data_IF_323808375138
#
_entry.id   IF_323808375138
#
_cell.length_a   1.000
_cell.length_b   1.000
_cell.length_c   1.000
_cell.angle_alpha   90.00
_cell.angle_beta   90.00
_cell.angle_gamma   90.00
#
_symmetry.space_group_name_H-M   'P 1'
#
loop_
_entity.id
_entity.type
_entity.pdbx_description
1 polymer ?
#
# COMPACT_ATOMS: atom_id res chain seq x y z
N UNK A 1 7.05 -7.90 -10.16
CA UNK A 1 6.34 -8.58 -8.86
C UNK A 1 5.22 -9.83 -9.55
N UNK A 2 5.38 -11.25 -9.10
CA UNK A 2 5.42 -12.36 -9.86
C UNK A 2 3.89 -12.29 -9.02
N UNK A 3 2.98 -12.12 -10.09
CA UNK A 3 1.59 -12.57 -9.49
C UNK A 3 1.36 -14.46 -9.11
N UNK A 4 1.74 -15.11 -7.99
CA UNK A 4 2.10 -15.99 -7.04
C UNK A 4 0.55 -16.38 -6.40
N UNK A 5 -0.46 -17.37 -6.90
CA UNK A 5 -1.29 -17.99 -6.40
C UNK A 5 -2.80 -16.92 -6.18
N UNK A 6 -3.77 -16.30 -5.19
CA UNK A 6 -4.30 -15.62 -4.83
C UNK A 6 -3.64 -14.40 -4.31
N UNK A 7 -3.98 -13.52 -5.02
CA UNK A 7 -3.64 -11.67 -4.59
C UNK A 7 -4.51 -11.63 -3.67
N UNK A 8 -3.87 -11.06 -2.11
CA UNK A 8 -4.90 -10.61 -1.17
C UNK A 8 -4.84 -9.14 -1.58
N UNK A 9 -5.32 -8.42 -0.84
CA UNK A 9 -5.24 -6.83 -0.41
C UNK A 9 -5.25 -6.56 0.51
N UNK A 10 -4.18 -5.90 0.74
CA UNK A 10 -3.37 -4.72 2.03
C UNK A 10 -4.16 -3.19 1.93
N UNK A 11 -4.49 -2.82 3.09
CA UNK A 11 -4.04 -1.73 3.30
C UNK A 11 -2.71 -1.19 4.04
N UNK A 12 -1.99 -0.45 3.25
CA UNK A 12 -0.55 0.13 3.54
C UNK A 12 -0.46 1.63 3.67
N UNK A 13 -0.32 1.85 5.16
CA UNK A 13 0.04 3.62 5.21
C UNK A 13 1.50 3.87 5.41
N UNK A 14 1.51 4.41 5.12
CA UNK A 14 2.98 5.39 4.95
C UNK A 14 3.11 6.88 5.66
N UNK A 15 4.44 7.01 5.82
CA UNK A 15 4.93 8.91 5.55
C UNK A 15 6.05 8.41 6.00
N UNK A 16 6.67 10.34 5.37
CA UNK A 16 7.87 10.30 5.74
C UNK A 16 8.54 10.26 6.84
N UNK A 17 9.85 10.54 7.54
CA UNK A 17 10.34 10.89 8.87
C UNK A 17 9.68 12.17 9.43
N UNK A 18 9.54 12.34 10.55
CA UNK A 18 9.89 13.73 11.02
C UNK A 18 10.75 14.38 10.61
N UNK A 19 11.00 15.50 10.74
CA UNK A 19 12.03 16.41 10.48
C UNK A 19 12.10 17.76 11.61
N UNK A 20 12.98 18.59 11.76
CA UNK A 20 12.88 19.43 12.15
C UNK A 20 12.07 20.71 11.80
N UNK A 21 11.85 20.26 10.28
CA UNK A 21 11.16 21.51 9.22
C UNK A 21 9.56 21.16 9.52
N UNK A 22 10.12 19.75 9.67
CA UNK A 22 8.04 19.19 9.71
C UNK A 22 8.03 18.13 10.33
N UNK A 23 7.56 18.62 11.63
CA UNK A 23 7.60 17.68 13.24
C UNK A 23 6.21 16.24 12.83
N UNK A 24 5.33 16.83 12.01
CA UNK A 24 4.00 15.92 11.73
C UNK A 24 3.79 15.67 10.33
N UNK A 25 4.57 14.65 9.66
CA UNK A 25 4.24 14.18 7.84
C UNK A 25 3.05 13.83 7.81
N UNK A 26 2.43 14.55 6.46
CA UNK A 26 1.47 13.48 6.33
C UNK A 26 1.10 12.12 5.97
N UNK A 27 -0.05 11.52 6.62
CA UNK A 27 -0.01 10.07 6.22
C UNK A 27 -0.58 9.63 4.43
N UNK A 28 0.13 8.58 4.02
CA UNK A 28 -0.52 8.07 2.57
C UNK A 28 -0.73 6.37 2.99
N UNK A 29 -2.32 6.40 2.08
CA UNK A 29 -2.58 5.07 2.37
C UNK A 29 -2.99 4.79 1.01
N UNK A 30 -2.33 3.73 0.81
CA UNK A 30 -2.72 2.87 -0.99
C UNK A 30 -3.72 1.22 -0.47
N UNK A 31 -4.57 1.13 -0.92
CA UNK A 31 -5.04 -0.56 -0.98
C UNK A 31 -4.10 -1.00 -1.82
N UNK A 32 -3.23 -2.39 -1.77
CA UNK A 32 -2.44 -2.93 -2.44
C UNK A 32 -2.68 -4.26 -2.86
N UNK A 33 -2.86 -4.80 -3.88
CA UNK A 33 -3.25 -6.23 -4.10
C UNK A 33 -1.78 -6.82 -4.35
N UNK A 34 -1.78 -8.25 -3.29
CA UNK A 34 -0.11 -8.88 -3.19
C UNK A 34 -0.52 -10.48 -2.36
N UNK A 35 0.31 -11.00 -2.57
CA UNK A 35 0.66 -12.42 -2.26
C UNK A 35 0.56 -12.78 -1.03
N UNK A 36 1.77 -11.84 -0.58
CA UNK A 36 1.66 -11.65 1.21
C UNK A 36 2.50 -10.22 1.63
N UNK A 37 2.20 -9.94 2.84
CA UNK A 37 2.55 -8.34 3.16
C UNK A 37 4.21 -7.93 3.11
N UNK A 38 4.92 -8.66 2.52
CA UNK A 38 6.43 -8.52 2.27
C UNK A 38 6.05 -7.70 0.97
N UNK A 39 5.91 -7.95 0.20
CA UNK A 39 5.66 -7.88 -1.59
C UNK A 39 4.73 -6.85 -1.57
N UNK A 40 3.93 -6.81 -0.43
CA UNK A 40 3.00 -5.43 -0.38
C UNK A 40 3.51 -4.59 -0.30
N UNK A 41 4.45 -3.80 0.97
CA UNK A 41 5.03 -3.05 1.39
C UNK A 41 6.20 -2.86 0.77
N UNK A 42 7.13 -3.60 -0.52
CA UNK A 42 7.38 -3.36 -1.27
C UNK A 42 7.20 -2.72 -2.38
N UNK A 43 5.64 -2.71 -2.77
CA UNK A 43 5.14 -2.29 -4.04
C UNK A 43 4.52 -1.15 -3.33
N UNK A 44 4.35 -0.91 -2.41
CA UNK A 44 3.59 0.46 -1.62
C UNK A 44 4.96 1.50 -2.05
N UNK A 45 6.50 1.20 -1.60
CA UNK A 45 7.41 1.84 -2.10
C UNK A 45 7.89 2.19 -3.39
N UNK A 46 7.75 1.10 -4.04
CA UNK A 46 7.50 1.39 -5.41
C UNK A 46 6.40 2.30 -5.95
N UNK A 47 5.30 2.28 -5.67
CA UNK A 47 4.29 3.53 -6.02
C UNK A 47 4.29 4.67 -5.45
N UNK A 48 4.67 4.80 -4.21
CA UNK A 48 5.14 5.94 -3.34
C UNK A 48 6.20 6.60 -3.79
N UNK A 49 6.86 6.20 -4.48
CA UNK A 49 8.58 6.60 -4.92
C UNK A 49 8.02 7.56 -6.41
N UNK A 50 7.20 7.31 -7.31
CA UNK A 50 6.24 7.81 -8.53
C UNK A 50 5.79 8.81 -7.81
N UNK A 51 4.92 8.58 -6.50
CA UNK A 51 3.63 9.81 -6.62
C UNK A 51 4.07 10.91 -5.39
N UNK A 52 5.63 10.94 -4.82
CA UNK A 52 5.35 11.33 -3.42
C UNK A 52 6.96 12.00 -2.81
N UNK A 53 7.89 11.55 -4.07
CA UNK A 53 9.25 11.37 -3.98
C UNK A 53 9.60 11.09 -2.09
N UNK A 54 9.35 9.83 -1.83
CA UNK A 54 9.50 9.39 -0.66
C UNK A 54 10.26 8.16 -1.16
N UNK A 55 10.72 7.74 -0.13
CA UNK A 55 12.01 6.61 -0.17
C UNK A 55 11.90 5.90 1.14
N UNK A 56 11.91 4.55 1.01
CA UNK A 56 12.13 3.37 2.32
C UNK A 56 12.90 4.05 3.09
N UNK A 57 14.26 4.60 2.98
CA UNK A 57 14.79 5.37 4.15
C UNK A 57 14.84 6.48 4.53
N UNK A 58 13.66 7.70 3.78
CA UNK A 58 13.21 8.66 4.06
C UNK A 58 12.02 9.16 5.19
N UNK A 59 11.27 7.17 4.66
CA UNK A 59 10.24 7.37 5.58
C UNK A 59 9.98 6.30 6.05
N UNK A 60 8.78 5.94 6.58
CA UNK A 60 8.42 4.78 7.24
C UNK A 60 6.54 3.92 6.84
N UNK A 61 6.66 2.94 7.02
CA UNK A 61 5.82 1.86 7.06
C UNK A 61 5.26 2.01 8.53
N UNK A 62 3.51 3.41 8.45
CA UNK A 62 3.34 3.12 9.98
C UNK A 62 2.10 1.57 10.45
N UNK A 63 1.79 1.22 9.03
CA UNK A 63 1.01 0.24 9.31
C UNK A 63 0.55 -0.49 8.08
N UNK A 64 0.22 -2.29 8.01
CA UNK A 64 0.34 -2.75 6.81
C UNK A 64 -0.72 -4.26 7.25
N UNK A 65 -2.38 -4.07 6.98
CA UNK A 65 -3.11 -5.22 7.12
C UNK A 65 -3.47 -5.78 5.95
N UNK A 66 -3.96 -6.81 6.08
CA UNK A 66 -4.83 -7.15 5.01
C UNK A 66 -6.33 -6.80 5.37
N UNK A 67 -6.75 -6.39 4.05
CA UNK A 67 -8.54 -5.98 4.01
C UNK A 67 -9.07 -6.80 3.41
N UNK A 68 -10.32 -7.89 4.25
CA UNK A 68 -11.34 -8.68 4.04
C UNK A 68 -12.29 -7.80 2.86
N UNK A 69 -12.49 -8.93 2.11
CA UNK A 69 -14.24 -8.56 1.33
C UNK A 69 -15.67 -8.48 2.61
N UNK A 70 -16.09 -7.55 2.24
CA UNK A 70 -16.94 -7.25 3.35
C UNK A 70 -18.26 -8.20 3.19
N UNK A 71 -18.59 -8.66 1.84
CA UNK A 71 -19.62 -9.55 1.50
C UNK A 71 -19.13 -10.32 0.66
N UNK A 72 -18.06 -11.68 1.09
CA UNK A 72 -17.30 -12.43 0.21
C UNK A 72 -18.62 -13.57 -0.84
N UNK A 73 -19.71 -13.70 -0.57
CA UNK A 73 -20.39 -14.41 -0.56
C UNK A 73 -22.08 -14.23 -1.36
N UNK A 74 -21.78 -12.36 -1.75
CA UNK A 74 -22.43 -12.02 -2.84
C UNK A 74 -21.89 -11.53 -4.31
N UNK A 75 -22.09 -12.38 -5.29
CA UNK A 75 -21.55 -11.93 -6.83
C UNK A 75 -21.54 -10.15 -6.88
N UNK A 76 -20.35 -9.59 -7.40
CA UNK A 76 -20.49 -8.15 -7.62
C UNK A 76 -19.86 -7.65 -8.93
N UNK A 77 -20.14 -6.95 -9.31
CA UNK A 77 -19.31 -6.37 -10.90
C UNK A 77 -18.18 -5.34 -10.54
N UNK A 78 -16.84 -5.13 -10.74
CA UNK A 78 -15.51 -4.69 -10.16
C UNK A 78 -15.28 -4.01 -11.31
N UNK A 79 -14.92 -2.52 -11.86
CA UNK A 79 -14.56 -1.61 -12.91
C UNK A 79 -12.83 -1.65 -12.31
N UNK A 80 -11.84 -2.71 -12.92
CA UNK A 80 -10.47 -2.29 -12.76
C UNK A 80 -9.80 -1.36 -13.92
N UNK A 81 -9.51 -0.44 -13.46
CA UNK A 81 -8.43 0.56 -14.38
C UNK A 81 -6.66 -0.34 -14.26
N UNK A 82 -6.68 -0.42 -15.46
CA UNK A 82 -5.07 -0.28 -16.00
C UNK A 82 -4.20 0.14 -16.59
N UNK A 83 -2.97 0.52 -15.99
CA UNK A 83 -1.98 1.09 -16.53
C UNK A 83 -0.69 0.49 -16.74
#
# INVERSE_FOLDING_TARGET
MKASGTLREYKVVGRCLPTPKCHTPPLYRMRIFAPNHVVAKSRFWYFVSQLKKMKKSSGEIVYCGQVFEKSPLRVKNFGIWLR
#
